data_IF_157966872674
#
_entry.id   IF_157966872674
#
_cell.length_a   1.000
_cell.length_b   1.000
_cell.length_c   1.000
_cell.angle_alpha   90.00
_cell.angle_beta   90.00
_cell.angle_gamma   90.00
#
_symmetry.space_group_name_H-M   'P 1'
#
loop_
_entity.id
_entity.type
_entity.pdbx_description
1 polymer ?
#
# COMPACT_ATOMS: atom_id res chain seq x y z
N UNK A 1 17.88 -0.51 -14.60
CA UNK A 1 16.84 -0.21 -13.94
C UNK A 1 15.07 0.12 -14.51
N UNK A 2 14.29 -1.12 -14.69
CA UNK A 2 13.30 -0.65 -15.20
C UNK A 2 12.60 0.68 -14.22
N UNK A 3 11.86 1.36 -15.55
CA UNK A 3 11.13 2.54 -14.96
C UNK A 3 9.67 1.98 -15.64
N UNK A 4 9.11 2.04 -13.93
CA UNK A 4 7.31 1.54 -14.24
C UNK A 4 6.56 2.35 -14.99
N UNK A 5 5.95 2.06 -15.61
CA UNK A 5 5.04 2.78 -16.76
C UNK A 5 3.74 2.89 -15.34
N UNK A 6 3.38 4.32 -15.25
CA UNK A 6 2.21 4.41 -14.95
C UNK A 6 0.85 4.14 -15.24
N UNK A 7 0.67 4.11 -16.95
CA UNK A 7 -0.32 3.97 -17.88
C UNK A 7 -0.84 2.30 -17.81
N UNK A 8 0.36 1.43 -17.57
CA UNK A 8 0.40 0.20 -17.50
C UNK A 8 -0.30 -0.03 -15.87
N UNK A 9 -0.16 1.03 -14.88
CA UNK A 9 -0.48 0.05 -13.20
C UNK A 9 -2.26 0.75 -13.47
N UNK A 10 -2.49 2.18 -13.96
CA UNK A 10 -3.95 2.28 -14.25
C UNK A 10 -4.69 1.47 -15.69
N UNK A 11 -4.20 1.11 -16.48
CA UNK A 11 -5.04 -0.16 -16.79
C UNK A 11 -5.42 -1.47 -16.15
N UNK A 12 -4.35 -2.03 -15.55
CA UNK A 12 -4.49 -3.07 -14.30
C UNK A 12 -5.82 -2.63 -13.44
N UNK A 13 -5.23 -1.75 -12.51
CA UNK A 13 -6.55 -1.10 -12.11
C UNK A 13 -7.56 -1.18 -12.57
N UNK A 14 -7.73 -0.34 -13.86
CA UNK A 14 -9.43 -0.33 -14.36
C UNK A 14 -10.15 -2.02 -15.06
N UNK A 15 -9.04 -2.89 -15.32
CA UNK A 15 -9.48 -3.83 -15.88
C UNK A 15 -10.04 -4.68 -14.69
N UNK A 16 -9.30 -4.45 -13.61
CA UNK A 16 -9.81 -5.41 -12.16
C UNK A 16 -10.93 -4.36 -11.46
N UNK A 17 -11.44 -3.09 -12.09
CA UNK A 17 -12.74 -2.83 -11.59
C UNK A 17 -13.96 -2.94 -12.53
N UNK A 18 -13.31 -3.18 -13.59
CA UNK A 18 -14.25 -4.40 -14.69
C UNK A 18 -14.49 -5.27 -14.43
N UNK A 19 -13.79 -6.32 -14.02
CA UNK A 19 -14.06 -7.90 -13.38
C UNK A 19 -15.10 -7.75 -12.34
N UNK A 20 -14.69 -6.99 -11.26
CA UNK A 20 -15.24 -6.26 -10.08
C UNK A 20 -16.94 -6.28 -10.53
N UNK A 21 -17.40 -5.70 -10.85
CA UNK A 21 -18.25 -5.97 -11.67
C UNK A 21 -19.54 -6.51 -12.31
N UNK A 22 -18.51 -6.87 -13.34
CA UNK A 22 -19.06 -8.23 -13.68
C UNK A 22 -19.15 -9.51 -13.01
N UNK A 23 -18.29 -10.02 -11.86
CA UNK A 23 -19.04 -10.64 -10.29
C UNK A 23 -19.69 -10.14 -10.13
N UNK A 24 -19.86 -8.89 -9.25
CA UNK A 24 -20.44 -8.76 -8.28
C UNK A 24 -22.17 -8.69 -9.70
N UNK A 25 -22.55 -8.08 -10.49
CA UNK A 25 -23.72 -8.22 -11.30
C UNK A 25 -23.77 -10.46 -11.48
N UNK A 26 -22.89 -10.61 -12.14
CA UNK A 26 -22.92 -12.26 -12.18
C UNK A 26 -23.88 -13.07 -11.07
N UNK A 27 -22.94 -12.41 -10.17
CA UNK A 27 -23.10 -13.78 -8.56
C UNK A 27 -25.18 -13.34 -7.78
N UNK A 28 -25.10 -11.39 -8.19
CA UNK A 28 -26.51 -11.26 -7.68
C UNK A 28 -27.21 -11.85 -8.88
N UNK A 29 -27.48 -11.75 -9.98
CA UNK A 29 -28.09 -12.66 -10.67
C UNK A 29 -28.21 -14.12 -10.74
N UNK A 30 -26.71 -14.69 -10.28
CA UNK A 30 -27.65 -16.16 -10.13
C UNK A 30 -28.19 -16.80 -9.13
N UNK A 31 -27.74 -15.84 -7.69
CA UNK A 31 -28.27 -15.53 -6.59
C UNK A 31 -30.02 -15.50 -6.87
N UNK A 32 -30.17 -14.41 -7.15
CA UNK A 32 -32.09 -14.16 -7.61
C UNK A 32 -32.58 -15.89 -8.17
N UNK A 33 -31.95 -16.10 -9.08
CA UNK A 33 -32.36 -17.41 -9.84
C UNK A 33 -32.33 -18.46 -9.03
N UNK A 34 -31.25 -18.79 -8.20
CA UNK A 34 -31.60 -19.77 -7.25
C UNK A 34 -32.49 -19.94 -6.34
N UNK A 35 -32.63 -18.70 -5.86
CA UNK A 35 -33.49 -18.45 -4.97
C UNK A 35 -35.07 -18.57 -4.75
N UNK A 36 -35.11 -18.12 -6.19
CA UNK A 36 -36.52 -18.81 -6.63
C UNK A 36 -36.66 -19.62 -6.53
N UNK A 37 -35.16 -20.85 -7.70
CA UNK A 37 -35.76 -22.19 -8.01
C UNK A 37 -35.93 -23.02 -6.61
N UNK A 38 -34.88 -22.60 -5.75
CA UNK A 38 -35.19 -23.65 -4.45
C UNK A 38 -36.79 -23.13 -3.52
N UNK A 39 -37.13 -21.87 -3.56
CA UNK A 39 -38.39 -21.27 -2.88
C UNK A 39 -39.57 -22.03 -3.78
N UNK A 40 -39.18 -22.28 -5.48
CA UNK A 40 -40.76 -23.13 -5.66
C UNK A 40 -40.41 -24.61 -5.72
N UNK A 41 -39.36 -25.15 -5.56
CA UNK A 41 -38.62 -26.27 -4.97
C UNK A 41 -39.87 -27.00 -3.90
N UNK A 42 -39.45 -25.84 -2.57
CA UNK A 42 -39.78 -25.66 -0.95
C UNK A 42 -41.77 -26.07 -1.50
N UNK A 43 -42.17 -25.18 -2.45
CA UNK A 43 -43.41 -24.74 -2.08
C UNK A 43 -44.26 -26.16 -2.74
N UNK A 44 -43.50 -26.81 -3.71
CA UNK A 44 -44.11 -27.96 -4.65
C UNK A 44 -43.72 -29.01 -3.89
N UNK A 45 -42.82 -29.13 -2.88
CA UNK A 45 -43.20 -30.95 -2.69
C UNK A 45 -43.10 -30.32 -0.77
N UNK A 46 -44.44 -30.53 -0.63
CA UNK A 46 -45.02 -30.09 0.45
C UNK A 46 -45.54 -31.24 1.49
N UNK A 47 -45.55 -32.44 0.98
CA UNK A 47 -45.98 -33.91 1.76
C UNK A 47 -44.47 -34.25 2.62
N UNK A 48 -45.01 -34.99 3.38
CA UNK A 48 -44.18 -35.53 4.33
C UNK A 48 -43.43 -36.46 3.80
N UNK A 49 -43.66 -37.29 2.81
CA UNK A 49 -42.51 -38.42 2.32
C UNK A 49 -41.82 -38.32 1.52
N UNK A 50 -41.67 -36.85 0.86
CA UNK A 50 -40.74 -35.97 0.22
C UNK A 50 -39.86 -34.79 0.67
N UNK A 51 -39.88 -35.16 1.74
CA UNK A 51 -39.02 -34.22 2.97
C UNK A 51 -37.69 -33.89 2.21
N UNK A 52 -37.29 -35.32 2.25
CA UNK A 52 -35.71 -35.21 1.65
C UNK A 52 -35.25 -34.16 0.12
N UNK A 53 -36.55 -33.89 -0.56
CA UNK A 53 -36.20 -32.95 -1.85
C UNK A 53 -35.89 -31.16 -1.29
N UNK A 54 -36.99 -31.34 -0.07
CA UNK A 54 -36.87 -29.92 0.72
C UNK A 54 -35.93 -29.82 1.17
N UNK A 55 -35.47 -30.65 2.10
CA UNK A 55 -33.58 -30.95 2.72
C UNK A 55 -32.62 -30.50 1.59
N UNK A 56 -32.84 -30.99 0.84
CA UNK A 56 -31.68 -30.87 -0.46
C UNK A 56 -31.78 -29.46 -1.11
N UNK A 57 -33.20 -28.47 -1.24
CA UNK A 57 -32.98 -27.38 -1.29
C UNK A 57 -33.00 -26.41 -0.57
N UNK A 58 -33.20 -26.98 1.25
CA UNK A 58 -32.48 -26.31 2.06
C UNK A 58 -31.05 -26.09 2.03
N UNK A 59 -30.47 -27.01 1.60
CA UNK A 59 -29.15 -27.37 1.63
C UNK A 59 -27.95 -26.37 0.50
N UNK A 60 -29.07 -26.81 -0.66
CA UNK A 60 -28.37 -25.41 -1.66
C UNK A 60 -28.74 -24.30 -1.27
N UNK A 61 -29.78 -23.96 -0.64
CA UNK A 61 -29.67 -22.17 0.16
C UNK A 61 -28.05 -21.97 0.84
N UNK A 62 -28.20 -22.96 2.24
CA UNK A 62 -26.85 -22.77 2.41
C UNK A 62 -25.22 -22.77 1.47
N UNK A 63 -25.48 -23.60 0.48
CA UNK A 63 -24.22 -23.08 -0.48
C UNK A 63 -24.39 -22.00 -0.82
N UNK A 64 -25.61 -21.48 -1.38
CA UNK A 64 -25.41 -20.54 -1.95
C UNK A 64 -24.98 -19.32 -1.27
N UNK A 65 -25.67 -19.03 0.12
CA UNK A 65 -25.23 -18.23 1.09
C UNK A 65 -23.82 -18.12 1.62
N UNK A 66 -23.22 -19.18 1.09
CA UNK A 66 -21.53 -19.49 1.23
C UNK A 66 -20.69 -18.88 0.10
N UNK A 67 -21.29 -19.28 -1.25
CA UNK A 67 -21.02 -18.52 -2.15
C UNK A 67 -20.75 -16.87 -2.00
N UNK A 68 -21.90 -16.16 -1.95
CA UNK A 68 -22.41 -14.87 -1.17
C UNK A 68 -21.13 -14.04 -0.47
N UNK A 69 -21.02 -14.92 0.73
CA UNK A 69 -19.63 -14.51 1.64
C UNK A 69 -18.38 -14.19 0.82
N UNK A 70 -18.77 -15.74 0.14
CA UNK A 70 -16.69 -15.62 -0.35
C UNK A 70 -16.99 -14.72 -1.43
N UNK A 71 -18.06 -14.38 -2.33
CA UNK A 71 -18.16 -13.18 -3.14
C UNK A 71 -17.75 -11.95 -2.95
N UNK A 72 -18.29 -11.38 -1.63
CA UNK A 72 -17.74 -10.12 -0.83
C UNK A 72 -16.46 -10.00 -0.60
N UNK A 73 -16.10 -11.31 0.08
CA UNK A 73 -14.67 -11.14 0.70
C UNK A 73 -13.60 -11.00 -0.63
N UNK A 74 -14.08 -11.82 -1.47
CA UNK A 74 -12.83 -11.16 -3.53
C UNK A 74 -13.48 -9.89 -3.71
N UNK A 75 -15.12 -9.24 -3.54
CA UNK A 75 -15.11 -8.37 -4.04
C UNK A 75 -14.10 -7.09 -3.12
N UNK A 76 -14.02 -7.27 -1.76
CA UNK A 76 -13.01 -6.18 -0.92
C UNK A 76 -11.59 -6.01 -1.08
N UNK A 77 -11.19 -7.78 -1.28
CA UNK A 77 -9.97 -8.27 -1.38
C UNK A 77 -9.54 -7.11 -2.77
N UNK A 78 -10.22 -7.02 -3.80
CA UNK A 78 -10.44 -6.49 -5.22
C UNK A 78 -10.33 -4.87 -5.17
N UNK A 79 -10.82 -4.30 -4.41
CA UNK A 79 -10.94 -2.89 -4.22
C UNK A 79 -9.74 -2.24 -3.57
N UNK A 80 -9.75 -3.05 -2.55
CA UNK A 80 -7.97 -2.79 -1.61
C UNK A 80 -6.80 -2.98 -3.02
N UNK A 81 -6.82 -3.49 -3.81
CA UNK A 81 -6.12 -4.15 -4.98
C UNK A 81 -5.69 -2.86 -5.89
N UNK A 82 -7.25 -2.37 -6.28
CA UNK A 82 -7.45 -1.28 -6.97
C UNK A 82 -6.60 0.21 -6.62
N UNK A 83 -7.27 -0.02 -5.42
CA UNK A 83 -6.58 1.27 -4.64
C UNK A 83 -5.28 1.36 -4.53
N UNK A 84 -4.54 0.42 -4.35
CA UNK A 84 -3.20 -0.04 -4.06
C UNK A 84 -2.51 0.38 -5.67
N UNK A 85 -3.24 -0.07 -6.63
CA UNK A 85 -2.33 0.11 -8.19
C UNK A 85 -3.13 1.88 -8.20
N UNK A 86 -3.84 2.43 -7.89
CA UNK A 86 -4.39 3.89 -8.14
C UNK A 86 -3.46 5.01 -7.21
N UNK A 87 -3.21 4.28 -6.54
CA UNK A 87 -1.73 4.95 -5.36
C UNK A 87 -0.50 4.86 -5.93
N UNK A 88 -0.16 3.73 -6.81
CA UNK A 88 1.02 3.81 -7.31
C UNK A 88 0.96 4.59 -8.42
N UNK A 89 -0.42 4.30 -9.41
CA UNK A 89 -0.12 5.35 -10.57
C UNK A 89 0.08 6.79 -10.42
N UNK A 90 -0.61 6.94 -9.31
CA UNK A 90 -0.50 8.78 -8.65
C UNK A 90 1.06 9.06 -8.58
N UNK A 91 1.45 8.23 -7.75
CA UNK A 91 2.81 8.34 -6.70
C UNK A 91 4.10 8.90 -8.00
N UNK A 92 3.69 7.78 -9.07
CA UNK A 92 4.55 8.16 -10.30
C UNK A 92 4.19 8.85 -11.09
N UNK A 93 3.39 9.47 -11.39
CA UNK A 93 2.75 10.61 -12.31
C UNK A 93 3.16 12.18 -11.32
N UNK A 94 3.09 11.79 -9.75
CA UNK A 94 3.48 13.12 -9.11
C UNK A 94 5.37 13.12 -9.27
N UNK A 95 6.02 11.65 -9.15
CA UNK A 95 7.25 12.40 -9.18
C UNK A 95 8.09 12.60 -10.52
N UNK A 96 7.52 12.11 -11.35
CA UNK A 96 7.49 12.66 -12.87
C UNK A 96 7.22 14.09 -13.25
N UNK A 97 6.41 14.63 -12.79
CA UNK A 97 5.75 16.14 -12.46
C UNK A 97 6.91 16.75 -11.80
N UNK A 98 7.37 16.36 -10.40
CA UNK A 98 8.33 16.91 -9.70
C UNK A 98 9.72 16.89 -10.23
N UNK A 99 10.10 16.19 -10.89
CA UNK A 99 11.50 15.85 -11.79
C UNK A 99 11.62 16.51 -13.23
N UNK A 100 9.80 16.88 -13.56
CA UNK A 100 10.21 17.49 -14.66
C UNK A 100 9.81 19.23 -14.33
N UNK A 101 9.86 19.27 -13.27
CA UNK A 101 9.73 20.58 -12.84
C UNK A 101 10.91 21.08 -12.24
N UNK A 102 11.76 20.25 -11.73
CA UNK A 102 13.26 20.72 -11.08
C UNK A 102 13.74 20.86 -12.23
N UNK A 103 13.69 19.86 -13.62
CA UNK A 103 14.60 19.88 -15.04
C UNK A 103 14.11 21.61 -15.75
N UNK A 104 12.78 21.73 -15.62
CA UNK A 104 12.07 23.39 -16.50
C UNK A 104 13.37 24.43 -15.41
N UNK A 105 13.55 24.20 -14.31
CA UNK A 105 13.58 25.10 -13.52
C UNK A 105 15.83 25.41 -14.09
N UNK A 106 15.99 24.68 -14.70
CA UNK A 106 17.61 24.95 -15.26
C UNK A 106 17.52 25.17 -16.52
N UNK A 107 17.11 26.19 -16.82
CA UNK A 107 17.87 27.27 -18.12
C UNK A 107 18.09 28.47 -17.36
N UNK A 108 19.38 28.73 -17.53
CA UNK A 108 20.59 29.88 -16.91
C UNK A 108 21.10 29.88 -14.79
N UNK A 109 21.35 29.00 -15.04
CA UNK A 109 23.04 29.38 -14.00
C UNK A 109 23.75 28.56 -14.43
N UNK A 110 25.19 29.12 -15.10
CA UNK A 110 26.12 29.02 -15.08
C UNK A 110 26.82 28.66 -13.42
N UNK A 111 26.43 28.23 -12.45
CA UNK A 111 26.97 28.55 -11.17
C UNK A 111 28.20 27.69 -11.10
N UNK A 112 29.30 28.41 -11.01
CA UNK A 112 30.64 27.51 -10.81
C UNK A 112 30.58 27.34 -9.61
N UNK A 113 30.03 25.75 -9.58
CA UNK A 113 30.02 25.12 -8.26
C UNK A 113 31.63 24.37 -7.52
N UNK A 114 32.51 25.33 -7.82
CA UNK A 114 33.89 25.28 -7.02
C UNK A 114 34.21 25.92 -6.11
N UNK A 115 33.64 26.74 -5.59
CA UNK A 115 33.97 27.71 -4.32
C UNK A 115 33.06 26.84 -3.37
N UNK A 116 31.93 26.92 -3.26
CA UNK A 116 31.31 26.35 -2.18
C UNK A 116 31.22 24.80 -1.22
N UNK A 117 31.96 23.64 -2.39
CA UNK A 117 31.81 22.70 -1.94
C UNK A 117 33.32 22.43 -1.24
N UNK A 118 34.24 23.13 -1.38
CA UNK A 118 35.78 23.30 -1.21
C UNK A 118 35.49 23.93 0.62
N UNK A 119 34.94 24.53 0.76
CA UNK A 119 34.93 25.27 2.37
C UNK A 119 34.15 24.38 3.00
N UNK A 120 32.97 23.76 2.80
CA UNK A 120 32.43 22.83 3.86
C UNK A 120 33.28 21.34 3.87
N UNK A 121 34.18 20.77 3.04
CA UNK A 121 35.00 19.98 3.12
C UNK A 121 36.23 20.82 4.11
N UNK A 122 36.56 21.40 3.59
CA UNK A 122 37.80 22.26 4.95
C UNK A 122 37.55 22.13 6.32
N UNK A 123 36.38 22.59 6.48
CA UNK A 123 35.54 22.61 8.23
C UNK A 123 35.71 21.38 8.73
N UNK A 124 35.20 20.52 7.37
CA UNK A 124 34.99 18.61 8.01
C UNK A 124 36.04 18.25 8.58
N UNK A 125 37.08 18.51 7.25
CA UNK A 125 38.35 17.96 8.09
C UNK A 125 39.29 18.83 9.21
N UNK A 126 38.92 20.01 9.71
CA UNK A 126 39.37 20.52 10.19
C UNK A 126 38.73 19.86 11.83
N UNK A 127 37.49 19.76 11.76
CA UNK A 127 36.54 19.35 12.26
C UNK A 127 37.16 18.29 13.60
N UNK A 128 37.35 17.04 12.18
CA UNK A 128 37.47 15.66 12.42
C UNK A 128 39.65 15.92 12.99
N UNK A 129 40.32 16.86 12.84
CA UNK A 129 41.38 17.14 13.22
C UNK A 129 41.74 17.52 14.49
N UNK A 130 40.65 18.41 14.97
CA UNK A 130 40.40 18.74 16.86
C UNK A 130 39.82 17.35 17.68
N UNK A 131 39.26 16.44 17.26
CA UNK A 131 38.86 15.07 18.20
C UNK A 131 39.55 14.19 18.04
N UNK A 132 41.09 14.50 17.67
CA UNK A 132 41.82 13.14 17.62
C UNK A 132 43.22 13.48 18.51
N UNK A 133 43.21 14.65 18.63
CA UNK A 133 44.46 15.74 19.89
C UNK A 133 44.03 15.59 20.94
N UNK A 134 43.54 14.14 21.77
CA UNK A 134 43.39 13.84 23.10
C UNK A 134 43.98 12.85 23.42
N UNK A 135 44.52 12.29 23.49
CA UNK A 135 45.35 10.95 24.52
C UNK A 135 46.26 11.47 25.70
N UNK A 136 45.93 11.35 27.09
CA UNK A 136 47.09 10.98 27.59
C UNK A 136 47.08 11.70 28.97
N UNK A 137 46.04 11.27 30.26
CA UNK A 137 46.72 10.78 31.57
C UNK A 137 47.97 11.32 32.31
N UNK A 138 47.08 12.00 33.54
CA UNK A 138 47.90 11.61 34.37
C UNK A 138 49.23 12.30 35.31
N UNK A 139 48.86 12.86 36.88
CA UNK A 139 49.67 12.97 37.95
C UNK A 139 48.88 13.97 38.62
N UNK A 140 48.07 13.59 39.86
CA UNK A 140 48.93 13.47 41.19
C UNK A 140 49.08 14.36 42.19
N UNK A 141 48.32 14.09 43.54
CA UNK A 141 48.73 14.21 44.98
C UNK A 141 48.94 16.23 45.15
N UNK A 142 47.94 15.89 46.09
CA UNK A 142 48.32 16.73 48.10
C UNK A 142 48.09 18.62 47.61
N UNK A 143 47.24 19.07 48.24
CA UNK A 143 46.92 19.79 49.26
C UNK A 143 45.63 20.73 49.49
N UNK A 144 45.25 20.16 50.60
CA UNK A 144 44.46 21.35 51.90
C UNK A 144 45.98 21.87 52.70
N UNK A 145 45.69 23.01 52.84
CA UNK A 145 44.64 23.29 53.23
C UNK A 145 44.26 25.29 53.53
N UNK A 146 43.28 26.36 52.98
CA UNK A 146 43.59 26.95 54.47
C UNK A 146 41.83 27.69 54.82
N UNK A 147 41.58 27.65 56.20
CA UNK A 147 40.02 28.44 56.57
C UNK A 147 40.99 29.92 57.27
N UNK A 148 40.00 30.71 57.03
CA UNK A 148 39.80 32.03 57.51
C UNK A 148 39.85 33.09 56.36
N UNK A 149 39.04 33.73 56.19
CA UNK A 149 38.40 35.07 56.86
C UNK A 149 37.09 35.52 56.64
#
# INVERSE_FOLDING_TARGET
MNKVDPGRVGGLARDLERLERTMENGITGMSRELNRLISDVEAAYSDPSEHYVRSAAREASGLLREIDKLAERIDEQMRRKVQALRYAENTYIKAEKDSAKATGVKKSATFTLKGTIQSWFQRFMEKARQNVADPGEASSAASRPSLLQ
#
